data_IF_008892558949
#
_entry.id   IF_008892558949
#
_cell.length_a   1.000
_cell.length_b   1.000
_cell.length_c   1.000
_cell.angle_alpha   90.00
_cell.angle_beta   90.00
_cell.angle_gamma   90.00
#
_symmetry.space_group_name_H-M   'P 1'
#
loop_
_entity.id
_entity.type
_entity.pdbx_description
1 polymer ?
#
# COMPACT_ATOMS: atom_id res chain seq x y z
N UNK A 1 -12.52 10.89 9.64
CA UNK A 1 -10.97 10.97 9.41
C UNK A 1 -10.85 9.79 10.81
N UNK A 2 -10.32 8.75 9.56
CA UNK A 2 -8.95 7.61 10.32
C UNK A 2 -7.72 8.02 10.44
N UNK A 3 -7.46 7.64 12.17
CA UNK A 3 -6.46 8.25 12.43
C UNK A 3 -5.07 7.12 13.00
N UNK A 4 -5.11 6.14 11.87
CA UNK A 4 -4.02 5.23 11.99
C UNK A 4 -2.91 5.56 11.00
N UNK A 5 -1.76 6.22 11.65
CA UNK A 5 -0.28 6.48 10.80
C UNK A 5 -0.07 4.96 10.15
N UNK A 6 -1.05 4.79 9.21
CA UNK A 6 -0.25 3.85 8.41
C UNK A 6 0.67 3.98 7.29
N UNK A 7 1.85 3.49 7.22
CA UNK A 7 2.88 3.91 5.99
C UNK A 7 2.65 2.78 5.44
N UNK A 8 2.97 3.06 4.17
CA UNK A 8 2.94 1.98 3.07
C UNK A 8 3.50 3.16 1.80
N UNK A 9 4.01 2.22 0.68
CA UNK A 9 5.33 2.78 -0.01
C UNK A 9 4.76 2.06 -1.49
N UNK A 10 4.50 3.49 -2.02
CA UNK A 10 4.05 2.92 -3.55
C UNK A 10 5.43 2.99 -4.63
N UNK A 11 4.88 2.07 -6.06
CA UNK A 11 5.73 2.56 -7.07
C UNK A 11 5.63 4.00 -7.19
N UNK A 12 7.00 4.68 -7.70
CA UNK A 12 7.27 5.87 -8.31
C UNK A 12 6.23 6.42 -9.18
N UNK A 13 5.81 5.21 -10.22
CA UNK A 13 5.14 5.88 -11.37
C UNK A 13 3.46 5.53 -10.67
N UNK A 14 3.40 4.81 -9.94
CA UNK A 14 1.75 5.20 -9.28
C UNK A 14 1.85 5.86 -8.68
N UNK A 15 2.45 6.71 -7.71
CA UNK A 15 3.02 7.77 -6.52
C UNK A 15 2.86 9.01 -7.38
N UNK A 16 3.33 9.22 -8.56
CA UNK A 16 2.93 10.61 -9.48
C UNK A 16 1.68 10.31 -9.84
N UNK A 17 0.94 9.60 -10.05
CA UNK A 17 -0.28 9.92 -10.63
C UNK A 17 -0.98 10.45 -9.97
N UNK A 18 -1.20 10.45 -8.51
CA UNK A 18 -1.93 10.66 -7.60
C UNK A 18 -1.33 12.12 -6.38
N UNK A 19 -0.12 12.06 -6.72
CA UNK A 19 0.68 13.04 -5.74
C UNK A 19 1.60 13.88 -6.62
N UNK A 20 1.70 14.24 -7.55
CA UNK A 20 3.21 14.56 -8.56
C UNK A 20 3.89 15.90 -7.71
N UNK A 21 2.98 16.55 -6.78
CA UNK A 21 3.73 18.17 -6.78
C UNK A 21 3.33 18.14 -4.95
N UNK A 22 3.07 16.83 -4.08
CA UNK A 22 3.19 17.44 -2.92
C UNK A 22 3.91 16.37 -2.26
N UNK A 23 5.12 16.75 -1.24
CA UNK A 23 5.47 16.23 -0.27
C UNK A 23 4.98 15.73 0.88
N UNK A 24 4.55 14.21 1.41
CA UNK A 24 3.83 13.88 2.66
C UNK A 24 3.63 12.52 2.17
N UNK A 25 2.55 12.27 3.13
CA UNK A 25 1.51 10.86 3.33
C UNK A 25 -0.33 11.00 1.95
N UNK A 26 -0.48 10.08 1.93
CA UNK A 26 -2.00 9.84 1.64
C UNK A 26 -2.41 8.97 2.51
N UNK A 27 -3.93 8.81 2.77
CA UNK A 27 -4.72 7.40 3.33
C UNK A 27 -4.66 6.52 2.15
N UNK A 28 -4.73 5.58 1.72
CA UNK A 28 -4.81 4.25 1.16
C UNK A 28 -6.18 5.15 0.49
N UNK A 29 -7.28 4.65 1.15
CA UNK A 29 -8.04 5.46 0.54
C UNK A 29 -8.22 6.76 -0.60
N UNK A 30 -7.54 7.57 -0.36
CA UNK A 30 -7.86 8.88 -0.73
C UNK A 30 -7.00 8.36 -2.10
N UNK A 31 -5.31 7.64 -2.35
CA UNK A 31 -4.94 7.13 -3.02
C UNK A 31 -5.74 6.58 -4.26
N UNK A 32 -6.39 5.40 -3.48
CA UNK A 32 -7.67 4.84 -4.57
C UNK A 32 -8.50 5.74 -5.24
N UNK A 33 -9.31 6.90 -4.99
CA UNK A 33 -9.99 7.75 -5.46
C UNK A 33 -9.64 8.75 -6.29
N UNK A 34 -8.41 9.14 -6.00
CA UNK A 34 -7.27 9.50 -6.87
C UNK A 34 -6.80 8.76 -8.23
N UNK A 35 -6.48 7.75 -8.11
CA UNK A 35 -6.20 6.95 -8.94
C UNK A 35 -7.49 6.82 -9.89
N UNK A 36 -8.31 6.40 -9.30
CA UNK A 36 -9.97 6.24 -10.22
C UNK A 36 -9.83 4.48 -9.80
N UNK A 37 -9.29 3.69 -9.15
CA UNK A 37 -9.20 2.20 -9.00
C UNK A 37 -8.36 1.71 -7.96
N UNK A 38 -8.69 0.32 -7.14
CA UNK A 38 -8.26 -0.15 -6.27
C UNK A 38 -6.84 -0.38 -6.60
N UNK A 39 -6.05 -0.39 -5.51
CA UNK A 39 -4.67 -0.41 -5.73
C UNK A 39 -4.47 -1.99 -5.43
N UNK A 40 -3.73 -2.59 -6.08
CA UNK A 40 -3.25 -3.83 -6.11
C UNK A 40 -2.06 -4.17 -5.39
N UNK A 41 -1.16 -5.23 -5.15
CA UNK A 41 0.18 -5.42 -4.34
C UNK A 41 1.19 -5.25 -5.42
N UNK A 42 0.98 -5.31 -7.03
CA UNK A 42 1.68 -4.68 -7.58
C UNK A 42 1.97 -3.13 -7.63
N UNK A 43 1.38 -2.79 -7.46
CA UNK A 43 1.52 -1.04 -7.52
C UNK A 43 2.25 -0.52 -5.46
N UNK A 44 2.86 -1.55 -5.19
CA UNK A 44 3.64 -1.03 -3.84
C UNK A 44 5.28 -1.85 -4.26
N UNK A 45 5.77 -0.71 -3.67
CA UNK A 45 7.39 -1.70 -3.79
C UNK A 45 7.34 -2.52 -2.75
N UNK A 46 8.90 -3.35 -2.93
CA UNK A 46 9.37 -4.02 -2.56
C UNK A 46 9.88 -3.80 -0.90
N UNK A 47 9.63 -2.73 -0.30
CA UNK A 47 10.55 -2.37 0.67
C UNK A 47 9.73 -2.59 1.86
N UNK A 48 10.94 -3.11 3.12
CA UNK A 48 10.19 -3.83 4.17
C UNK A 48 9.21 -2.73 4.63
N UNK A 49 9.19 -1.87 4.56
CA UNK A 49 7.91 -1.32 5.15
C UNK A 49 6.03 -1.78 4.65
N UNK A 50 6.05 -2.25 3.04
CA UNK A 50 4.70 -3.21 2.89
C UNK A 50 5.16 -4.47 2.62
N UNK A 51 6.49 -4.91 3.06
CA UNK A 51 6.37 -6.59 3.31
C UNK A 51 6.32 -7.20 4.68
N UNK A 52 7.21 -6.36 5.69
CA UNK A 52 7.91 -6.73 7.26
C UNK A 52 5.83 -7.19 8.07
N UNK A 53 5.50 -8.18 8.35
CA UNK A 53 4.27 -8.41 8.72
C UNK A 53 4.08 -8.19 10.25
N UNK A 54 5.01 -7.91 11.04
CA UNK A 54 5.00 -6.72 12.28
C UNK A 54 4.61 -5.48 12.45
N UNK A 55 3.91 -4.77 11.33
CA UNK A 55 3.45 -3.43 11.03
C UNK A 55 2.11 -3.59 11.40
N UNK A 56 1.15 -3.02 12.12
CA UNK A 56 -0.05 -2.54 12.36
C UNK A 56 -0.64 -2.25 11.08
N UNK A 57 -1.69 -3.09 10.34
CA UNK A 57 -2.34 -2.35 8.97
C UNK A 57 -3.59 -2.19 9.47
N UNK A 58 -4.48 -1.45 8.72
CA UNK A 58 -5.92 -1.63 8.44
C UNK A 58 -5.93 -2.75 8.19
N UNK A 59 -7.51 -3.60 7.86
CA UNK A 59 -7.98 -4.56 7.08
C UNK A 59 -7.70 -4.35 5.71
N UNK A 60 -7.90 -3.06 5.13
CA UNK A 60 -7.82 -2.88 3.93
C UNK A 60 -6.38 -2.12 3.59
N UNK A 61 -5.13 -2.02 3.76
CA UNK A 61 -3.90 -2.08 3.46
C UNK A 61 -4.01 -3.39 3.59
N UNK A 62 -4.11 -4.42 4.35
CA UNK A 62 -3.23 -5.97 4.48
C UNK A 62 -3.98 -6.22 3.42
N UNK A 63 -5.14 -6.24 3.08
CA UNK A 63 -6.00 -6.70 1.95
C UNK A 63 -5.17 -6.33 0.43
N UNK A 64 -4.57 -5.23 0.34
CA UNK A 64 -4.01 -4.55 -0.83
C UNK A 64 -2.86 -4.86 -1.09
N UNK A 65 -2.18 -5.61 -0.04
CA UNK A 65 -0.75 -6.25 -0.30
C UNK A 65 -0.50 -7.09 -0.23
N UNK A 66 -1.41 -8.36 0.27
CA UNK A 66 -1.85 -9.67 0.27
C UNK A 66 -2.24 -9.98 -1.34
N UNK A 67 -3.09 -9.09 -2.23
CA UNK A 67 -3.76 -9.46 -3.31
C UNK A 67 -2.46 -9.92 -4.50
N UNK A 68 -1.20 -10.28 -4.25
CA UNK A 68 -0.37 -10.30 -4.94
C UNK A 68 0.78 -11.68 -4.26
N UNK A 69 0.44 -11.99 -2.68
CA UNK A 69 1.05 -12.58 -2.39
C UNK A 69 0.77 -14.04 -3.14
N UNK A 70 1.21 -14.80 -3.50
CA UNK A 70 1.16 -16.10 -4.03
C UNK A 70 1.49 -17.05 -2.73
N UNK A 71 0.58 -17.50 -1.65
CA UNK A 71 0.75 -18.07 -0.46
C UNK A 71 1.79 -19.59 -1.08
N UNK A 72 2.89 -19.68 -1.14
CA UNK A 72 3.51 -20.64 -1.46
C UNK A 72 4.57 -20.14 -0.70
N UNK A 73 4.85 -19.58 0.28
CA UNK A 73 5.86 -20.45 1.63
C UNK A 73 5.87 -21.56 2.21
N UNK A 74 6.20 -22.74 1.84
CA UNK A 74 6.37 -24.42 3.05
C UNK A 74 6.53 -23.88 4.03
N UNK A 75 5.72 -23.84 5.33
CA UNK A 75 6.30 -24.03 6.83
C UNK A 75 7.56 -25.05 6.64
N UNK A 76 8.46 -24.96 6.94
CA UNK A 76 9.74 -25.89 7.37
C UNK A 76 9.29 -25.87 8.76
#
# INVERSE_FOLDING_TARGET
MSTVDEYYMLKDDVWAQVNPAIDGNLCIACVEERLGRTLTAADFTDSPINTSTGKRRTRRLADRLSSGINQNLPIS
#
